data_IF_772693238969
#
_entry.id   IF_772693238969
#
_cell.length_a   1.000
_cell.length_b   1.000
_cell.length_c   1.000
_cell.angle_alpha   90.00
_cell.angle_beta   90.00
_cell.angle_gamma   90.00
#
_symmetry.space_group_name_H-M   'P 1'
#
loop_
_entity.id
_entity.type
_entity.pdbx_description
1 polymer ?
#
# COMPACT_ATOMS: atom_id res chain seq x y z
N UNK A 1 41.90 -19.87 3.87
CA UNK A 1 41.68 -18.96 3.42
C UNK A 1 40.38 -18.10 3.75
N UNK A 2 40.69 -17.58 4.30
CA UNK A 2 39.51 -16.42 5.43
C UNK A 2 38.31 -16.09 3.74
N UNK A 3 37.46 -16.01 3.50
CA UNK A 3 36.53 -15.51 2.37
C UNK A 3 36.57 -14.01 3.37
N UNK A 4 36.69 -12.79 2.15
CA UNK A 4 36.31 -11.73 2.26
C UNK A 4 35.08 -11.32 2.54
N UNK A 5 34.58 -10.90 3.38
CA UNK A 5 33.32 -10.39 3.47
C UNK A 5 33.10 -9.28 2.85
N UNK A 6 32.27 -8.85 2.21
CA UNK A 6 32.11 -7.87 1.49
C UNK A 6 31.62 -6.68 2.47
N UNK A 7 32.36 -5.67 1.77
CA UNK A 7 32.29 -4.15 2.91
C UNK A 7 31.77 -3.54 2.91
N UNK A 8 30.35 -3.75 2.09
CA UNK A 8 29.33 -3.12 2.56
C UNK A 8 28.15 -3.58 2.51
N UNK A 9 28.68 -4.83 3.51
CA UNK A 9 27.23 -5.63 3.77
C UNK A 9 25.89 -5.43 4.98
N UNK A 10 26.67 -4.54 5.59
CA UNK A 10 25.55 -4.61 6.48
C UNK A 10 24.74 -3.53 6.09
N UNK A 11 25.29 -2.47 4.86
CA UNK A 11 24.84 -1.31 4.53
C UNK A 11 23.48 -2.09 3.32
N UNK A 12 23.96 -2.82 2.54
CA UNK A 12 23.00 -3.79 2.13
C UNK A 12 22.37 -4.57 2.54
N UNK A 13 22.00 -5.37 3.86
CA UNK A 13 21.21 -5.55 4.87
C UNK A 13 20.11 -4.70 5.02
N UNK A 14 20.79 -3.38 5.50
CA UNK A 14 19.55 -2.39 5.57
C UNK A 14 18.96 -1.96 4.52
N UNK A 15 19.08 -2.02 3.42
CA UNK A 15 18.61 -1.37 2.09
C UNK A 15 17.36 -2.55 1.94
N UNK A 16 17.96 -4.21 1.83
CA UNK A 16 17.15 -4.92 1.93
C UNK A 16 15.86 -4.74 3.18
N UNK A 17 16.35 -4.67 4.29
CA UNK A 17 15.13 -4.53 5.30
C UNK A 17 14.44 -2.97 4.96
N UNK A 18 14.71 -2.08 4.16
CA UNK A 18 14.00 -1.28 3.44
C UNK A 18 12.53 -1.00 2.68
N UNK A 19 13.67 -1.85 1.88
CA UNK A 19 12.28 -2.35 0.69
C UNK A 19 11.42 -3.44 1.18
N UNK A 20 11.52 -4.61 2.29
CA UNK A 20 10.26 -5.24 2.60
C UNK A 20 9.62 -4.18 3.61
N UNK A 21 10.17 -3.56 4.06
CA UNK A 21 9.41 -2.47 5.08
C UNK A 21 8.58 -1.22 4.44
N UNK A 22 8.84 -0.88 2.77
CA UNK A 22 7.93 -0.65 1.89
C UNK A 22 6.96 -1.26 1.53
N UNK A 23 7.78 -2.53 1.17
CA UNK A 23 6.51 -3.44 0.59
C UNK A 23 5.73 -4.02 1.78
N UNK A 24 5.97 -4.29 3.16
CA UNK A 24 5.14 -4.24 3.99
C UNK A 24 3.99 -3.15 4.48
N UNK A 25 4.09 -1.58 3.91
CA UNK A 25 3.50 -0.36 4.22
C UNK A 25 2.62 -0.68 3.10
N UNK A 26 2.89 -1.08 1.73
CA UNK A 26 2.24 -0.95 0.39
C UNK A 26 0.60 -2.01 1.04
N UNK A 27 1.09 -3.50 1.47
CA UNK A 27 -0.01 -4.15 1.71
C UNK A 27 -0.98 -3.86 2.64
N UNK A 28 -0.61 -2.55 3.54
CA UNK A 28 -1.19 -2.03 4.82
C UNK A 28 -1.93 -1.60 3.95
N UNK A 29 -2.05 -0.14 3.22
CA UNK A 29 -2.28 0.26 2.47
C UNK A 29 -3.44 -0.06 1.69
N UNK A 30 -2.78 -1.21 0.51
CA UNK A 30 -3.86 -1.74 -0.10
C UNK A 30 -4.94 -1.98 0.63
N UNK A 31 -4.72 -3.05 2.18
CA UNK A 31 -5.92 -3.38 2.72
C UNK A 31 -6.87 -2.61 3.04
N UNK A 32 -6.48 -1.22 3.63
CA UNK A 32 -7.11 -0.68 4.37
C UNK A 32 -7.92 0.07 2.84
N UNK A 33 -7.49 -0.10 1.68
CA UNK A 33 -8.21 0.60 0.26
C UNK A 33 -9.31 -0.15 0.12
N UNK A 34 -9.14 -1.79 0.22
CA UNK A 34 -10.19 -2.53 0.29
C UNK A 34 -11.46 -2.28 1.73
N UNK A 35 -11.02 -2.17 2.32
CA UNK A 35 -11.82 -1.81 3.76
C UNK A 35 -12.30 -0.78 3.38
N UNK A 36 -11.78 0.68 2.69
CA UNK A 36 -12.60 1.93 2.34
C UNK A 36 -13.33 1.40 1.20
N UNK A 37 -13.39 0.75 0.25
CA UNK A 37 -14.66 0.81 -1.03
C UNK A 37 -15.13 -0.28 -0.28
N UNK A 38 -15.28 -1.19 0.61
CA UNK A 38 -16.48 -2.23 0.97
C UNK A 38 -17.24 -1.10 2.42
N UNK A 39 -16.79 -0.17 3.03
CA UNK A 39 -17.56 1.17 3.57
C UNK A 39 -18.37 1.97 2.44
N UNK A 40 -17.78 2.55 1.16
CA UNK A 40 -18.59 2.68 0.02
C UNK A 40 -19.79 1.98 -0.48
N UNK A 41 -19.70 -0.03 -0.11
CA UNK A 41 -20.59 -0.12 -0.77
C UNK A 41 -21.57 -0.73 0.32
N UNK A 42 -21.54 -1.10 1.65
CA UNK A 42 -21.98 -0.78 2.83
C UNK A 42 -22.95 0.94 2.67
N UNK A 43 -22.57 2.08 2.35
CA UNK A 43 -23.37 3.18 2.76
C UNK A 43 -24.36 3.14 1.22
N UNK A 44 -23.98 3.13 0.49
CA UNK A 44 -24.90 2.98 -0.74
C UNK A 44 -25.98 1.43 -0.65
N UNK A 45 -25.69 0.58 0.31
CA UNK A 45 -26.81 -0.38 0.14
C UNK A 45 -27.61 0.42 1.09
N UNK A 46 -27.11 0.82 2.44
CA UNK A 46 -28.12 1.95 3.22
C UNK A 46 -28.81 2.89 2.58
N UNK A 47 -28.34 3.81 1.76
CA UNK A 47 -29.14 4.69 0.74
C UNK A 47 -30.28 4.15 0.39
N UNK A 48 -29.88 3.23 -0.73
CA UNK A 48 -31.09 2.74 -1.18
C UNK A 48 -31.59 2.00 -0.86
N UNK A 49 -31.66 1.45 0.44
CA UNK A 49 -32.83 0.58 1.43
C UNK A 49 -33.41 1.85 2.06
N UNK A 50 -32.94 2.68 2.62
CA UNK A 50 -33.71 3.93 2.92
C UNK A 50 -34.52 4.67 1.95
N UNK A 51 -33.80 4.40 0.71
CA UNK A 51 -35.05 5.21 -0.23
C UNK A 51 -36.08 4.67 -0.53
N UNK A 52 -36.04 3.36 -0.44
CA UNK A 52 -37.25 2.29 -0.97
C UNK A 52 -38.04 2.40 0.11
N UNK A 53 -37.99 2.46 1.51
CA UNK A 53 -38.49 2.80 3.07
C UNK A 53 -38.95 4.13 3.00
N UNK A 54 -38.47 5.25 2.51
CA UNK A 54 -38.70 6.63 2.64
C UNK A 54 -39.86 6.44 1.88
N UNK A 55 -39.99 6.01 0.58
CA UNK A 55 -41.40 6.13 -0.58
C UNK A 55 -42.08 5.24 0.60
N UNK A 56 -42.11 4.43 0.62
CA UNK A 56 -43.01 3.56 1.64
C UNK A 56 -43.63 4.20 2.65
N UNK A 57 -43.06 4.59 3.10
CA UNK A 57 -43.49 5.50 4.65
C UNK A 57 -44.00 7.07 4.01
N UNK A 58 -43.78 7.67 3.23
CA UNK A 58 -44.17 8.65 2.73
C UNK A 58 -45.41 8.26 2.33
N UNK A 59 -45.96 6.99 1.24
CA UNK A 59 -47.51 6.91 1.36
C UNK A 59 -48.08 6.40 2.18
N UNK A 60 -47.31 5.66 3.49
CA UNK A 60 -47.44 4.99 4.32
C UNK A 60 -48.94 6.67 5.00
N UNK A 61 -47.93 7.46 5.30
CA UNK A 61 -47.94 8.78 5.78
C UNK A 61 -49.16 9.42 5.52
N UNK A 62 -49.43 9.89 4.01
CA UNK A 62 -49.95 10.30 3.18
C UNK A 62 -51.75 9.71 3.59
N UNK A 63 -51.63 8.45 2.73
CA UNK A 63 -52.40 7.39 3.30
C UNK A 63 -53.41 7.56 4.66
N UNK A 64 -52.76 7.38 5.84
CA UNK A 64 -53.21 7.98 6.93
C UNK A 64 -53.60 9.08 7.31
N UNK A 65 -53.70 10.18 6.02
CA UNK A 65 -54.54 11.53 6.50
C UNK A 65 -55.65 11.79 5.66
N UNK A 66 -55.57 11.05 4.53
CA UNK A 66 -56.63 11.07 3.31
C UNK A 66 -58.09 10.69 3.97
N UNK A 67 -58.34 12.21 3.26
CA UNK A 67 -59.95 12.12 4.15
C UNK A 67 -60.11 12.80 5.70
N UNK A 68 -59.12 13.09 5.76
CA UNK A 68 -59.03 13.22 7.38
C UNK A 68 -59.21 14.89 7.28
N UNK A 69 -60.18 15.51 8.27
CA UNK A 69 -59.65 17.05 8.19
C UNK A 69 -58.97 17.73 9.14
N UNK A 70 -57.76 18.29 9.05
CA UNK A 70 -56.74 18.72 10.08
C UNK A 70 -57.17 20.31 9.93
N UNK A 71 -56.17 20.44 11.15
CA UNK A 71 -55.87 21.73 11.66
C UNK A 71 -54.55 22.13 10.67
N UNK A 72 -54.34 23.89 11.06
CA UNK A 72 -53.26 24.02 9.85
C UNK A 72 -52.31 23.75 10.90
N UNK A 73 -52.25 23.50 11.95
CA UNK A 73 -50.86 23.32 12.81
C UNK A 73 -50.54 21.71 12.81
N UNK A 74 -51.42 20.78 12.04
CA UNK A 74 -51.22 19.17 12.16
C UNK A 74 -50.41 19.51 10.50
N UNK A 75 -51.00 20.06 9.69
CA UNK A 75 -50.80 20.06 7.89
C UNK A 75 -49.28 20.65 8.45
N UNK A 76 -48.49 21.85 9.05
CA UNK A 76 -47.33 22.04 9.15
C UNK A 76 -46.36 20.85 10.23
N UNK A 77 -47.35 20.51 11.14
CA UNK A 77 -46.49 18.98 11.44
C UNK A 77 -46.15 18.24 10.63
N UNK A 78 -47.12 17.86 9.53
CA UNK A 78 -47.16 16.81 9.05
C UNK A 78 -45.90 16.89 7.66
N UNK A 79 -45.77 18.64 7.15
CA UNK A 79 -45.01 18.36 6.41
C UNK A 79 -43.57 18.39 6.85
N UNK A 80 -43.04 18.42 8.31
CA UNK A 80 -42.15 19.03 9.14
C UNK A 80 -41.77 17.82 8.93
N UNK A 81 -42.40 16.48 9.39
CA UNK A 81 -42.30 15.20 9.39
C UNK A 81 -41.66 14.78 8.19
N UNK A 82 -42.61 14.88 6.63
CA UNK A 82 -42.09 14.72 5.53
C UNK A 82 -40.41 15.30 5.53
N UNK A 83 -40.32 16.31 5.10
CA UNK A 83 -38.79 17.23 5.50
C UNK A 83 -37.99 16.05 6.31
N UNK A 84 -37.99 15.56 7.97
CA UNK A 84 -37.32 14.63 8.30
C UNK A 84 -36.93 14.02 7.42
N UNK A 85 -37.75 13.53 6.79
CA UNK A 85 -37.33 11.54 5.97
C UNK A 85 -36.42 12.34 4.91
N UNK A 86 -36.56 13.36 4.29
CA UNK A 86 -35.59 13.94 2.84
C UNK A 86 -34.65 14.26 3.78
N UNK A 87 -34.32 15.19 4.72
CA UNK A 87 -33.32 15.02 5.42
C UNK A 87 -32.24 14.21 5.84
N UNK A 88 -33.07 12.68 6.48
CA UNK A 88 -32.10 11.48 6.20
C UNK A 88 -31.79 11.05 5.31
N UNK A 89 -32.11 11.08 4.39
CA UNK A 89 -31.90 10.34 2.95
C UNK A 89 -30.57 11.70 2.72
N UNK A 90 -30.49 12.62 2.40
CA UNK A 90 -29.31 13.54 2.25
C UNK A 90 -27.97 13.26 3.40
N UNK A 91 -28.40 12.80 4.51
CA UNK A 91 -27.44 12.67 5.80
C UNK A 91 -26.03 11.52 5.02
N UNK A 92 -27.46 10.10 4.55
CA UNK A 92 -26.90 9.03 3.93
C UNK A 92 -26.29 9.66 2.97
N UNK A 93 -27.01 10.28 1.53
CA UNK A 93 -25.79 10.48 0.66
C UNK A 93 -24.63 10.81 1.02
N UNK A 94 -24.67 11.99 1.63
CA UNK A 94 -23.37 12.90 2.54
C UNK A 94 -22.51 11.74 2.93
N UNK A 95 -23.20 10.74 3.26
CA UNK A 95 -21.88 9.26 4.44
C UNK A 95 -21.53 8.78 3.01
N UNK A 96 -21.93 8.64 1.80
CA UNK A 96 -21.76 8.07 0.66
C UNK A 96 -20.16 8.55 0.09
N UNK A 97 -21.02 10.24 -0.01
CA UNK A 97 -19.60 10.81 -0.71
C UNK A 97 -18.69 11.04 -0.17
N UNK A 98 -18.51 10.96 1.46
CA UNK A 98 -17.40 11.48 2.54
C UNK A 98 -16.88 10.00 1.92
N UNK A 99 -17.78 8.69 1.99
CA UNK A 99 -16.98 7.05 1.62
C UNK A 99 -16.05 7.14 0.52
N UNK A 100 -16.45 8.26 -0.75
CA UNK A 100 -16.08 7.92 -1.50
C UNK A 100 -14.68 8.77 -1.96
N UNK A 101 -14.74 9.80 -1.21
CA UNK A 101 -13.42 10.97 -0.97
C UNK A 101 -12.16 10.38 -0.60
N UNK A 102 -12.90 9.38 0.37
CA UNK A 102 -11.99 7.91 1.91
C UNK A 102 -11.21 7.35 0.88
N UNK A 103 -12.21 6.81 -0.03
CA UNK A 103 -11.73 5.98 -1.22
C UNK A 103 -10.52 6.82 -1.80
N UNK A 104 -10.81 7.29 -2.34
CA UNK A 104 -9.81 8.46 -3.86
C UNK A 104 -8.29 8.72 -2.81
N UNK A 105 -8.84 9.45 -1.33
CA UNK A 105 -7.29 9.70 -0.98
C UNK A 105 -6.59 8.30 -0.66
N UNK A 106 -7.01 7.17 -0.08
CA UNK A 106 -6.67 5.77 -0.33
C UNK A 106 -5.92 5.27 -1.53
N UNK A 107 -6.55 5.43 -2.50
CA UNK A 107 -5.82 5.74 -3.47
C UNK A 107 -4.54 6.39 -3.98
N UNK A 108 -4.51 7.38 -3.37
CA UNK A 108 -3.42 8.26 -3.54
C UNK A 108 -2.34 7.82 -2.54
N UNK A 109 -2.88 7.42 -1.60
CA UNK A 109 -1.64 6.79 -0.60
C UNK A 109 -0.99 5.61 -1.02
N UNK A 110 -1.59 4.76 -1.70
CA UNK A 110 -1.50 3.33 -2.15
C UNK A 110 -0.15 3.75 -3.41
N UNK A 111 -1.03 4.26 -4.35
CA UNK A 111 -0.06 4.98 -5.24
C UNK A 111 1.59 5.24 -4.64
N UNK A 112 1.40 6.03 -3.50
CA UNK A 112 2.85 7.27 -3.30
C UNK A 112 3.75 5.42 -2.65
N UNK A 113 2.90 4.80 -1.90
CA UNK A 113 3.76 3.51 -1.05
C UNK A 113 4.39 2.56 -2.14
N UNK A 114 3.28 2.08 -3.46
CA UNK A 114 4.03 2.59 -4.61
C UNK A 114 5.55 2.74 -5.21
N UNK A 115 5.42 3.82 -5.43
CA UNK A 115 6.68 4.84 -5.52
C UNK A 115 7.59 4.37 -4.48
N UNK A 116 7.37 4.64 -3.64
CA UNK A 116 8.25 4.20 -2.69
C UNK A 116 9.01 2.54 -2.26
N UNK A 117 8.29 2.20 -2.64
CA UNK A 117 8.67 0.45 -3.26
C UNK A 117 9.73 0.70 -4.22
N UNK A 118 8.93 1.12 -5.11
CA UNK A 118 10.23 0.80 -6.65
C UNK A 118 11.53 1.76 -6.08
N UNK A 119 11.48 2.87 -5.36
CA UNK A 119 12.59 3.55 -4.88
C UNK A 119 13.69 2.79 -3.90
N UNK A 120 12.66 1.87 -3.10
CA UNK A 120 13.77 1.30 -2.35
C UNK A 120 13.99 0.17 -3.28
N UNK A 121 13.42 -0.52 -3.61
CA UNK A 121 14.02 -1.65 -4.82
C UNK A 121 15.44 -1.05 -5.32
N UNK A 122 15.05 0.06 -6.33
CA UNK A 122 15.67 0.53 -7.09
C UNK A 122 17.35 0.93 -6.33
N UNK A 123 17.74 1.19 -4.89
CA UNK A 123 18.42 1.66 -4.16
C UNK A 123 18.71 0.21 -3.60
N UNK A 124 18.58 -0.76 -3.10
CA UNK A 124 18.72 -1.94 -2.81
C UNK A 124 19.84 -2.51 -4.12
N UNK A 125 19.02 -2.94 -5.10
CA UNK A 125 19.60 -3.12 -6.52
C UNK A 125 20.71 -2.87 -7.05
N UNK A 126 21.54 -1.52 -6.77
CA UNK A 126 22.11 -0.59 -6.99
C UNK A 126 23.11 -1.19 -5.97
N UNK A 127 23.32 -1.62 -4.43
CA UNK A 127 24.15 -1.96 -3.75
C UNK A 127 24.48 -3.38 -4.12
N UNK A 128 23.48 -3.92 -4.69
CA UNK A 128 23.30 -5.89 -5.06
C UNK A 128 24.64 -5.68 -6.44
N UNK A 129 24.21 -4.88 -7.27
CA UNK A 129 25.05 -5.02 -8.60
C UNK A 129 27.03 -4.45 -7.84
N UNK A 130 27.05 -3.65 -7.21
CA UNK A 130 28.16 -3.75 -6.28
C UNK A 130 28.82 -4.81 -5.65
N UNK A 131 27.97 -5.18 -5.12
CA UNK A 131 29.00 -6.38 -4.18
C UNK A 131 28.98 -7.86 -5.12
N UNK A 132 28.03 -7.64 -6.48
CA UNK A 132 28.57 -8.55 -7.76
C UNK A 132 29.54 -8.14 -8.40
N UNK A 133 29.92 -7.17 -8.66
CA UNK A 133 31.06 -6.36 -9.21
C UNK A 133 32.59 -6.95 -8.23
N UNK A 134 32.23 -6.70 -6.93
CA UNK A 134 33.22 -6.46 -6.12
C UNK A 134 33.59 -8.11 -5.65
N UNK A 135 33.02 -9.11 -5.65
CA UNK A 135 32.91 -10.37 -5.22
C UNK A 135 33.78 -10.93 -6.83
N UNK A 136 33.38 -10.77 -7.52
CA UNK A 136 33.73 -11.12 -9.06
C UNK A 136 35.07 -10.88 -9.10
N UNK A 137 35.59 -9.20 -9.06
CA UNK A 137 36.92 -8.49 -8.83
C UNK A 137 37.81 -9.40 -7.54
N UNK A 138 37.34 -9.62 -6.77
CA UNK A 138 37.94 -10.60 -5.28
C UNK A 138 37.91 -12.30 -5.88
N UNK A 139 37.77 -12.54 -6.70
CA UNK A 139 37.72 -13.77 -7.35
C UNK A 139 38.52 -13.66 -8.03
N UNK A 140 38.84 -12.92 -9.07
CA UNK A 140 39.87 -12.67 -10.07
C UNK A 140 41.35 -12.34 -9.70
N UNK A 141 41.37 -11.64 -8.46
CA UNK A 141 42.70 -11.10 -7.71
C UNK A 141 42.90 -12.90 -7.31
N UNK A 142 41.69 -13.31 -6.48
CA UNK A 142 42.33 -14.83 -6.02
C UNK A 142 43.07 -15.70 -7.03
N UNK A 143 42.69 -15.69 -7.87
CA UNK A 143 42.82 -16.72 -9.11
C UNK A 143 44.57 -16.31 -9.40
N UNK A 144 44.59 -14.96 -9.61
CA UNK A 144 45.69 -14.28 -10.28
C UNK A 144 46.77 -14.76 -9.11
N UNK A 145 46.56 -14.52 -7.86
CA UNK A 145 47.55 -14.53 -6.36
C UNK A 145 47.82 -16.38 -6.89
N UNK A 146 46.84 -17.56 -6.90
CA UNK A 146 46.77 -18.74 -7.21
C UNK A 146 48.06 -18.89 -8.34
N UNK A 147 47.68 -18.00 -9.13
CA UNK A 147 48.78 -18.33 -10.70
C UNK A 147 50.07 -17.96 -10.39
N UNK A 148 50.33 -17.35 -9.63
CA UNK A 148 51.51 -16.58 -8.58
C UNK A 148 52.31 -17.57 -7.79
N UNK A 149 51.68 -18.13 -7.25
CA UNK A 149 51.74 -19.09 -6.08
C UNK A 149 52.78 -20.26 -7.00
N UNK A 150 51.91 -21.00 -8.34
CA UNK A 150 52.15 -21.62 -8.66
C UNK A 150 53.62 -21.65 -9.26
N UNK A 151 54.00 -20.45 -10.39
CA UNK A 151 54.64 -19.55 -10.40
C UNK A 151 56.22 -19.73 -9.44
N UNK A 152 55.81 -19.67 -8.24
CA UNK A 152 57.07 -19.45 -7.19
C UNK A 152 57.28 -21.19 -6.75
N UNK A 153 56.10 -22.14 -6.67
CA UNK A 153 56.92 -23.03 -6.16
C UNK A 153 57.37 -23.59 -7.84
N UNK A 154 57.59 -23.52 -9.59
CA UNK A 154 57.52 -24.02 -9.87
C UNK A 154 58.93 -23.61 -10.55
N UNK A 155 59.37 -22.46 -10.13
CA UNK A 155 60.54 -21.82 -10.26
C UNK A 155 62.08 -22.85 -9.36
N UNK A 156 62.59 -23.71 -9.62
CA UNK A 156 63.85 -24.19 -9.24
C UNK A 156 64.34 -23.13 -8.41
N UNK A 157 64.66 -23.61 -7.42
CA UNK A 157 65.88 -22.43 -6.95
C UNK A 157 67.29 -22.36 -7.53
N UNK A 158 67.78 -22.02 -8.79
CA UNK A 158 69.04 -22.14 -9.60
C UNK A 158 70.00 -21.10 -8.59
N UNK A 159 70.22 -21.61 -7.45
CA UNK A 159 71.29 -21.59 -6.74
C UNK A 159 71.57 -22.72 -6.14
N UNK A 160 72.79 -22.88 -6.43
CA UNK A 160 74.21 -23.76 -6.24
C UNK A 160 73.51 -25.14 -6.92
N UNK A 161 74.26 -25.43 -7.82
CA UNK A 161 75.35 -25.86 -8.29
C UNK A 161 77.00 -25.74 -8.74
N UNK A 162 77.55 -26.46 -7.70
CA UNK A 162 78.96 -25.98 -7.48
C UNK A 162 79.30 -26.39 -8.83
N UNK A 163 80.98 -26.40 -9.42
CA UNK A 163 82.20 -26.39 -9.78
C UNK A 163 82.74 -25.81 -10.39
#
# INVERSE_FOLDING_TARGET
MAQRLYPLQALLSVRHYREDAARNALRLEERRLVQAREEVGRRQAELERYRVWRQEEEERRYAAILGASLSLEEVADFRASLGMLATGEQERFQAVRQAEEQVRQQEQAVTGAQRAVALARREAAKIEKHRDIWQENAKREQEHLEDLELEEFATPSRASDDA
#
